data_IF_182605750676
#
_entry.id   IF_182605750676
#
_cell.length_a   1.000
_cell.length_b   1.000
_cell.length_c   1.000
_cell.angle_alpha   90.00
_cell.angle_beta   90.00
_cell.angle_gamma   90.00
#
_symmetry.space_group_name_H-M   'P 1'
#
loop_
_entity.id
_entity.type
_entity.pdbx_description
1 polymer ?
#
# COMPACT_ATOMS: atom_id res chain seq x y z
N UNK A 1 -46.16 -33.03 27.19
CA UNK A 1 -44.79 -32.36 26.28
C UNK A 1 -45.00 -30.71 25.63
N UNK A 2 -44.54 -30.05 26.43
CA UNK A 2 -44.29 -28.60 25.78
C UNK A 2 -43.15 -27.54 26.62
N UNK A 3 -42.22 -28.12 26.99
CA UNK A 3 -41.53 -27.51 27.75
C UNK A 3 -39.53 -27.96 27.15
N UNK A 4 -39.40 -28.64 25.94
CA UNK A 4 -38.08 -28.67 25.63
C UNK A 4 -37.32 -28.40 24.38
N UNK A 5 -38.38 -27.56 23.88
CA UNK A 5 -37.62 -26.23 22.71
C UNK A 5 -37.32 -25.42 22.92
N UNK A 6 -36.87 -24.41 23.74
CA UNK A 6 -36.68 -23.18 24.09
C UNK A 6 -34.80 -23.05 24.18
N UNK A 7 -34.43 -23.89 25.00
CA UNK A 7 -33.06 -23.70 25.63
C UNK A 7 -31.69 -24.21 24.48
N UNK A 8 -32.49 -24.65 23.12
CA UNK A 8 -31.09 -24.80 22.02
C UNK A 8 -30.98 -23.58 21.01
N UNK A 9 -31.64 -23.20 21.30
CA UNK A 9 -31.45 -21.34 20.32
C UNK A 9 -30.72 -20.34 21.06
N UNK A 10 -30.50 -20.86 22.15
CA UNK A 10 -29.28 -19.81 22.56
C UNK A 10 -27.97 -20.04 22.89
N UNK A 11 -27.61 -21.15 22.24
CA UNK A 11 -26.07 -21.70 22.05
C UNK A 11 -25.67 -21.71 20.43
N UNK A 12 -26.09 -20.71 20.19
CA UNK A 12 -25.73 -20.27 18.80
C UNK A 12 -25.74 -19.11 18.14
N UNK A 13 -25.49 -18.07 19.65
CA UNK A 13 -24.49 -17.06 19.49
C UNK A 13 -23.51 -16.79 20.38
N UNK A 14 -22.29 -16.92 19.50
CA UNK A 14 -20.96 -16.26 20.03
C UNK A 14 -20.08 -16.91 19.15
N UNK A 15 -20.00 -17.28 17.78
CA UNK A 15 -19.32 -17.09 17.02
C UNK A 15 -18.71 -16.03 17.28
N UNK A 16 -17.59 -15.84 17.98
CA UNK A 16 -16.37 -14.75 18.48
C UNK A 16 -15.76 -14.80 16.83
N UNK A 17 -16.75 -13.25 16.32
CA UNK A 17 -16.17 -12.74 15.19
C UNK A 17 -14.88 -11.84 15.92
N UNK A 18 -13.54 -12.88 16.39
CA UNK A 18 -12.76 -11.49 16.67
C UNK A 18 -12.21 -11.15 15.08
N UNK A 19 -12.82 -9.96 14.96
CA UNK A 19 -12.46 -9.02 13.82
C UNK A 19 -11.00 -8.74 14.43
N UNK A 20 -10.01 -9.96 13.68
CA UNK A 20 -8.55 -9.35 13.40
C UNK A 20 -8.38 -8.03 13.51
N UNK A 21 -8.03 -7.25 14.25
CA UNK A 21 -7.80 -6.35 13.97
C UNK A 21 -6.79 -5.48 13.54
N UNK A 22 -6.98 -4.78 12.33
CA UNK A 22 -5.61 -4.64 11.48
C UNK A 22 -4.77 -4.31 12.09
N UNK A 23 -3.25 -4.39 11.81
CA UNK A 23 -2.67 -4.28 13.13
C UNK A 23 -1.45 -3.15 11.76
N UNK A 24 -0.83 -1.97 12.29
CA UNK A 24 0.36 -1.71 11.36
C UNK A 24 1.03 -2.68 10.32
N UNK A 25 1.02 -2.56 9.06
CA UNK A 25 2.44 -3.12 8.15
C UNK A 25 3.39 -2.18 7.81
N UNK A 26 4.29 -2.44 7.67
CA UNK A 26 5.66 -1.29 6.95
C UNK A 26 5.87 -2.31 5.36
N UNK A 27 6.60 -1.41 4.75
CA UNK A 27 7.16 -1.38 3.51
C UNK A 27 7.82 -2.77 3.80
N UNK A 28 8.34 -2.71 4.65
CA UNK A 28 9.32 -4.14 4.43
C UNK A 28 8.86 -5.61 4.40
N UNK A 29 7.23 -5.57 5.42
CA UNK A 29 6.69 -6.71 5.66
C UNK A 29 6.27 -7.28 4.39
N UNK A 30 6.11 -6.06 3.41
CA UNK A 30 5.48 -6.16 1.78
C UNK A 30 6.47 -6.73 1.19
N UNK A 31 7.44 -6.63 1.27
CA UNK A 31 9.05 -7.22 0.58
C UNK A 31 9.31 -8.47 0.83
N UNK A 32 9.49 -8.49 2.44
CA UNK A 32 9.74 -9.86 2.84
C UNK A 32 8.86 -10.91 2.75
N UNK A 33 7.39 -10.80 2.42
CA UNK A 33 6.75 -11.73 1.66
C UNK A 33 6.37 -11.79 0.20
N UNK A 34 7.01 -10.77 -0.16
CA UNK A 34 7.82 -11.04 -1.83
C UNK A 34 8.82 -12.25 -2.02
N UNK A 35 9.59 -11.17 -1.55
CA UNK A 35 10.96 -12.74 -1.64
C UNK A 35 10.59 -14.00 -0.92
N UNK A 36 9.66 -14.41 0.03
CA UNK A 36 9.48 -15.48 0.27
C UNK A 36 8.39 -16.19 -0.88
N UNK A 37 7.61 -15.31 -1.46
CA UNK A 37 7.10 -15.79 -2.91
C UNK A 37 7.75 -16.13 -3.88
N UNK A 38 8.89 -15.35 -3.86
CA UNK A 38 9.72 -15.48 -5.09
C UNK A 38 10.84 -16.31 -4.96
N UNK A 39 11.31 -16.76 -3.62
CA UNK A 39 12.11 -18.31 -3.36
C UNK A 39 11.06 -19.62 -3.87
N UNK A 40 10.12 -19.25 -3.52
CA UNK A 40 9.10 -20.76 -3.45
C UNK A 40 8.76 -20.75 -4.53
N UNK A 41 8.65 -19.69 -5.80
CA UNK A 41 8.27 -20.04 -7.07
C UNK A 41 9.84 -20.27 -8.03
N UNK A 42 10.85 -19.64 -7.63
CA UNK A 42 12.20 -20.12 -7.96
C UNK A 42 12.29 -22.11 -7.58
N UNK A 43 12.12 -22.62 -6.67
CA UNK A 43 11.98 -23.93 -6.20
C UNK A 43 10.62 -24.66 -7.03
N UNK A 44 9.65 -23.95 -7.17
CA UNK A 44 8.67 -24.86 -7.84
C UNK A 44 9.11 -24.73 -9.61
N UNK A 45 9.39 -24.56 -10.24
CA UNK A 45 9.98 -23.96 -11.44
C UNK A 45 11.37 -24.66 -11.43
N UNK A 46 12.18 -25.08 -10.78
CA UNK A 46 13.05 -25.98 -10.42
C UNK A 46 14.37 -25.05 -11.12
N UNK A 47 14.27 -24.00 -10.68
CA UNK A 47 15.62 -22.87 -10.57
C UNK A 47 16.29 -22.72 -9.99
N UNK A 48 16.22 -22.81 -8.83
CA UNK A 48 16.78 -23.58 -7.65
C UNK A 48 16.31 -24.93 -6.94
N UNK A 49 17.12 -25.61 -6.34
CA UNK A 49 16.80 -26.66 -5.37
C UNK A 49 16.67 -25.84 -4.05
N UNK A 50 15.84 -27.41 -3.40
CA UNK A 50 15.69 -27.08 -1.77
C UNK A 50 16.62 -26.44 -0.85
N UNK A 51 17.75 -26.85 -1.65
CA UNK A 51 19.34 -25.83 -0.57
C UNK A 51 19.23 -24.41 -0.98
N UNK A 52 18.48 -23.72 -1.81
CA UNK A 52 18.75 -22.78 -2.65
C UNK A 52 20.09 -22.51 -3.51
N UNK A 53 20.47 -23.79 -4.08
CA UNK A 53 21.53 -24.17 -5.46
C UNK A 53 21.01 -24.00 -6.67
N UNK A 54 21.46 -23.41 -7.65
CA UNK A 54 20.89 -23.53 -8.81
C UNK A 54 21.34 -24.35 -9.48
N UNK A 55 19.83 -25.06 -9.94
CA UNK A 55 19.97 -26.40 -10.58
C UNK A 55 20.89 -26.43 -11.94
N UNK A 56 21.42 -27.62 -12.14
CA UNK A 56 22.93 -28.34 -13.13
C UNK A 56 22.07 -27.21 -15.04
N UNK A 57 20.62 -27.67 -14.99
CA UNK A 57 19.93 -27.16 -16.70
C UNK A 57 20.55 -25.61 -16.77
N UNK A 58 20.38 -24.80 -15.42
CA UNK A 58 20.65 -23.41 -15.34
C UNK A 58 21.83 -22.42 -15.12
N UNK A 59 22.74 -23.54 -14.44
CA UNK A 59 23.71 -22.69 -14.31
C UNK A 59 25.08 -22.39 -15.26
N UNK A 60 25.71 -21.84 -14.93
CA UNK A 60 26.46 -21.34 -15.88
C UNK A 60 28.21 -22.41 -16.07
N UNK A 61 28.49 -23.28 -17.09
CA UNK A 61 29.64 -23.86 -16.98
C UNK A 61 30.54 -23.61 -16.11
N UNK A 62 30.67 -22.35 -15.92
CA UNK A 62 32.24 -21.63 -15.63
C UNK A 62 31.59 -21.13 -14.10
N UNK A 63 31.33 -21.23 -12.76
CA UNK A 63 30.93 -20.83 -11.89
C UNK A 63 29.84 -20.93 -11.32
N UNK A 64 29.03 -20.71 -10.08
CA UNK A 64 27.96 -20.67 -9.42
C UNK A 64 26.29 -19.65 -10.04
N UNK A 65 26.57 -18.65 -10.34
CA UNK A 65 25.69 -17.90 -11.48
C UNK A 65 24.94 -18.72 -12.04
N UNK A 66 23.28 -17.80 -12.76
CA UNK A 66 22.46 -18.75 -13.64
C UNK A 66 23.13 -18.12 -14.98
N UNK A 67 22.81 -19.04 -16.21
CA UNK A 67 23.29 -18.99 -17.69
C UNK A 67 21.86 -17.99 -17.80
N UNK A 68 22.05 -17.81 -19.39
CA UNK A 68 20.95 -17.16 -19.97
C UNK A 68 19.74 -17.37 -20.14
N UNK A 69 19.54 -18.63 -20.44
CA UNK A 69 18.16 -19.40 -19.82
C UNK A 69 17.64 -19.09 -18.38
N UNK A 70 18.20 -19.60 -17.87
CA UNK A 70 18.20 -19.27 -16.08
C UNK A 70 17.94 -17.83 -15.71
N UNK A 71 18.46 -16.98 -16.27
CA UNK A 71 18.19 -15.23 -16.10
C UNK A 71 16.96 -14.97 -16.43
N UNK A 72 16.45 -15.14 -18.08
CA UNK A 72 15.23 -15.10 -18.25
C UNK A 72 14.35 -15.67 -17.58
N UNK A 73 14.50 -16.61 -16.96
CA UNK A 73 13.45 -17.31 -16.54
C UNK A 73 13.27 -17.16 -14.99
N UNK A 74 14.21 -16.36 -14.45
CA UNK A 74 14.56 -15.78 -13.03
C UNK A 74 13.68 -14.60 -13.24
N UNK A 75 13.76 -13.75 -13.95
CA UNK A 75 12.94 -12.59 -14.38
C UNK A 75 11.77 -12.54 -14.48
N UNK A 76 11.67 -13.43 -15.67
CA UNK A 76 9.66 -14.31 -15.43
C UNK A 76 9.18 -14.17 -14.22
N UNK A 77 9.68 -15.15 -13.54
CA UNK A 77 9.32 -14.93 -11.89
C UNK A 77 9.21 -14.32 -11.68
N UNK A 78 9.92 -13.22 -10.85
CA UNK A 78 10.16 -12.51 -10.35
C UNK A 78 8.86 -11.43 -11.35
N UNK A 79 8.80 -11.17 -12.25
CA UNK A 79 7.48 -10.18 -12.84
C UNK A 79 6.69 -10.71 -12.62
N UNK A 80 6.23 -11.88 -12.59
CA UNK A 80 4.93 -12.47 -12.26
C UNK A 80 4.41 -12.69 -10.43
N UNK A 81 5.48 -12.78 -9.81
CA UNK A 81 5.39 -12.45 -8.12
C UNK A 81 5.17 -10.53 -7.72
N UNK A 82 6.14 -10.49 -8.50
CA UNK A 82 5.30 -8.85 -8.11
C UNK A 82 4.11 -8.26 -8.71
N UNK A 83 4.00 -8.69 -10.10
CA UNK A 83 1.76 -8.22 -10.56
C UNK A 83 1.44 -9.29 -9.80
N UNK A 84 1.70 -10.24 -9.27
CA UNK A 84 0.30 -11.07 -8.82
C UNK A 84 0.04 -10.73 -7.62
N UNK A 85 1.11 -10.08 -6.64
CA UNK A 85 1.15 -9.53 -5.11
C UNK A 85 0.70 -7.90 -5.11
N UNK A 86 1.09 -7.04 -6.06
CA UNK A 86 0.87 -5.58 -6.57
C UNK A 86 -0.16 -5.07 -7.32
N UNK A 87 -0.67 -6.28 -8.17
CA UNK A 87 -2.19 -5.92 -8.15
C UNK A 87 -3.35 -4.76 -8.02
N UNK A 88 -2.74 -5.21 -6.35
CA UNK A 88 -3.84 -4.61 -5.71
C UNK A 88 -2.96 -3.71 -4.73
N UNK A 89 -3.89 -2.41 -4.21
CA UNK A 89 -2.72 -1.39 -3.01
C UNK A 89 -3.28 -2.70 -1.92
N UNK A 90 -2.16 -2.71 -1.17
CA UNK A 90 -1.90 -3.50 -0.04
C UNK A 90 -2.01 -2.61 1.77
N UNK A 91 -2.81 -2.80 2.42
CA UNK A 91 -3.23 -2.48 3.62
C UNK A 91 -1.69 -1.86 4.63
N UNK A 92 -1.98 -0.95 4.82
CA UNK A 92 -0.67 -0.29 6.08
C UNK A 92 -0.99 -0.15 7.22
N UNK A 93 -2.22 1.24 7.20
CA UNK A 93 -2.84 1.58 8.61
C UNK A 93 -3.87 1.98 7.84
N UNK A 94 -5.06 2.14 9.11
CA UNK A 94 -6.04 3.26 9.10
C UNK A 94 -6.09 3.78 10.15
N UNK A 95 -6.99 4.79 10.11
CA UNK A 95 -7.61 5.75 11.26
C UNK A 95 -9.03 5.86 11.32
N UNK A 96 -9.76 6.24 11.99
CA UNK A 96 -11.16 6.47 12.18
C UNK A 96 -11.18 7.34 12.49
N UNK A 97 -12.22 8.05 11.90
CA UNK A 97 -12.22 10.03 12.40
C UNK A 97 -13.72 9.86 12.17
N UNK A 98 -14.95 10.23 13.22
CA UNK A 98 -16.16 10.69 12.19
C UNK A 98 -16.93 8.66 12.62
N UNK A 99 -17.47 9.16 11.08
CA UNK A 99 -18.11 8.26 10.33
C UNK A 99 -17.60 7.54 9.42
N UNK A 100 -16.29 8.04 9.27
CA UNK A 100 -15.70 7.41 8.43
C UNK A 100 -14.29 6.98 9.03
N UNK A 101 -13.77 5.91 7.43
CA UNK A 101 -12.32 4.98 7.90
C UNK A 101 -11.41 5.96 7.09
N UNK A 102 -10.30 5.81 7.40
CA UNK A 102 -9.00 6.41 6.24
C UNK A 102 -8.26 5.60 5.99
N UNK A 103 -7.95 4.90 5.26
CA UNK A 103 -7.02 3.44 4.78
C UNK A 103 -5.59 4.47 4.32
N UNK A 104 -4.80 4.00 4.64
CA UNK A 104 -3.21 4.00 4.03
C UNK A 104 -2.96 2.77 2.91
N UNK A 105 -2.93 3.00 2.20
CA UNK A 105 -2.18 1.93 1.61
C UNK A 105 -1.45 1.53 0.61
N UNK A 106 -0.43 0.74 0.49
CA UNK A 106 0.87 0.40 -0.29
C UNK A 106 1.08 -0.35 -1.42
N UNK A 107 1.38 -0.27 -2.82
CA UNK A 107 1.84 -0.55 -4.09
C UNK A 107 3.18 -0.86 -4.90
N UNK A 108 3.03 -0.99 -5.76
CA UNK A 108 4.12 -0.78 -6.81
C UNK A 108 3.72 -0.33 -8.13
N UNK A 109 4.48 0.36 -8.96
CA UNK A 109 4.18 0.61 -10.63
C UNK A 109 5.54 0.52 -10.45
N UNK A 110 5.60 -0.62 -11.94
CA UNK A 110 5.85 -0.64 -12.70
C UNK A 110 7.09 -2.17 -11.36
N UNK A 111 8.16 -2.03 -11.70
CA UNK A 111 9.22 -3.08 -11.00
C UNK A 111 9.98 -2.86 -9.94
N UNK A 112 9.96 -1.28 -9.24
CA UNK A 112 10.95 -0.73 -8.86
C UNK A 112 10.16 0.39 -8.28
N UNK A 113 9.50 1.54 -8.74
CA UNK A 113 8.52 2.23 -8.22
C UNK A 113 7.46 2.07 -7.04
N UNK A 114 7.07 2.86 -5.46
CA UNK A 114 7.06 2.56 -4.88
C UNK A 114 5.95 3.26 -4.78
N UNK A 115 4.34 3.06 -4.29
CA UNK A 115 2.98 3.98 -4.62
C UNK A 115 2.13 3.78 -3.18
N UNK A 116 1.44 4.69 -3.05
CA UNK A 116 0.60 4.91 -1.31
C UNK A 116 -0.79 5.57 -2.01
N UNK A 117 -1.45 5.48 -1.59
CA UNK A 117 -2.82 6.10 -1.75
C UNK A 117 -3.47 6.13 0.05
N UNK A 118 -4.29 7.18 -0.20
CA UNK A 118 -5.21 7.46 0.89
C UNK A 118 -6.71 7.14 0.15
N UNK A 119 -7.49 6.16 0.86
CA UNK A 119 -8.72 6.03 0.71
C UNK A 119 -9.58 6.31 1.83
N UNK A 120 -10.92 6.94 1.56
CA UNK A 120 -12.11 6.77 2.54
C UNK A 120 -13.26 5.80 2.87
N UNK A 121 -13.58 5.73 3.02
CA UNK A 121 -14.40 4.44 3.70
C UNK A 121 -15.61 4.86 4.44
N UNK A 122 -17.13 5.01 4.43
CA UNK A 122 -17.40 4.74 5.70
C UNK A 122 -17.57 3.49 6.51
N UNK A 123 -17.71 3.84 8.20
CA UNK A 123 -17.25 2.54 8.88
C UNK A 123 -18.58 1.82 8.61
N UNK A 124 -19.49 1.77 8.19
CA UNK A 124 -20.66 0.71 7.97
C UNK A 124 -20.14 0.07 6.61
N UNK A 125 -19.68 0.16 5.65
CA UNK A 125 -19.52 -0.18 4.48
C UNK A 125 -17.80 -1.19 4.58
N UNK A 126 -17.11 -0.69 5.89
CA UNK A 126 -15.55 -1.20 5.99
C UNK A 126 -15.49 -2.53 6.72
N UNK A 127 -15.08 -3.26 5.93
CA UNK A 127 -14.92 -5.08 6.25
C UNK A 127 -13.72 -5.25 6.19
N UNK A 128 -12.37 -4.39 6.97
CA UNK A 128 -11.12 -4.95 7.42
C UNK A 128 -10.43 -5.36 6.18
N UNK A 129 -10.72 -4.33 4.67
CA UNK A 129 -9.64 -4.95 3.41
C UNK A 129 -8.27 -4.57 3.85
N UNK A 130 -7.26 -5.92 3.83
CA UNK A 130 -6.57 -5.78 3.49
C UNK A 130 -5.72 -5.74 2.04
N UNK A 131 -6.29 -5.61 0.78
CA UNK A 131 -6.32 -5.39 -0.05
C UNK A 131 -7.33 -4.57 -0.86
N UNK A 132 -7.07 -3.54 -2.09
CA UNK A 132 -8.26 -2.91 -3.12
C UNK A 132 -7.37 -3.18 -4.26
N UNK A 133 -8.51 -3.34 -4.77
CA UNK A 133 -7.84 -3.33 -6.63
C UNK A 133 -7.48 -2.13 -6.83
N UNK A 134 -6.34 -2.17 -7.94
CA UNK A 134 -5.97 -1.11 -8.21
C UNK A 134 -5.86 -0.03 -9.03
N UNK A 135 -7.31 -0.68 -9.93
CA UNK A 135 -7.88 -0.48 -11.17
C UNK A 135 -9.04 0.09 -10.79
N UNK A 136 -9.62 -0.21 -9.31
CA UNK A 136 -10.64 0.44 -8.91
C UNK A 136 -10.20 1.56 -8.17
N UNK A 137 -9.04 1.79 -7.50
CA UNK A 137 -8.89 2.88 -6.94
C UNK A 137 -8.41 3.97 -8.10
N UNK A 138 -7.67 3.52 -9.10
CA UNK A 138 -7.30 4.69 -10.56
C UNK A 138 -8.88 4.74 -10.81
N UNK A 139 -9.89 3.93 -10.71
CA UNK A 139 -11.14 4.86 -11.39
C UNK A 139 -11.37 5.23 -10.72
N UNK A 140 -11.37 5.23 -9.21
CA UNK A 140 -11.79 6.56 -8.54
C UNK A 140 -11.31 7.66 -8.34
N UNK A 141 -10.17 8.00 -8.73
CA UNK A 141 -9.13 9.02 -8.85
C UNK A 141 -9.66 9.44 -10.17
N UNK A 142 -9.42 8.93 -11.06
CA UNK A 142 -10.42 9.86 -12.66
C UNK A 142 -11.87 10.32 -12.60
N UNK A 143 -12.76 9.63 -11.76
CA UNK A 143 -13.96 10.19 -11.92
C UNK A 143 -13.96 11.15 -11.01
N UNK A 144 -13.33 11.37 -10.09
CA UNK A 144 -13.18 12.84 -8.98
C UNK A 144 -12.99 13.51 -9.74
N UNK A 145 -11.69 13.50 -10.68
CA UNK A 145 -11.31 14.61 -11.26
C UNK A 145 -11.89 14.97 -12.61
N UNK A 146 -12.68 14.23 -13.32
CA UNK A 146 -13.41 14.59 -14.30
C UNK A 146 -15.17 15.51 -13.62
N UNK A 147 -15.27 15.27 -11.88
CA UNK A 147 -16.21 15.64 -11.86
C UNK A 147 -17.76 14.88 -11.74
N UNK A 148 -17.54 13.41 -11.69
CA UNK A 148 -18.20 12.75 -12.03
C UNK A 148 -18.60 12.18 -10.41
N UNK A 149 -20.05 11.61 -10.26
CA UNK A 149 -20.13 11.03 -8.77
C UNK A 149 -19.47 9.88 -9.53
N UNK A 150 -18.70 9.14 -8.30
CA UNK A 150 -18.20 8.10 -7.95
C UNK A 150 -19.47 6.86 -8.07
N UNK A 151 -19.51 6.57 -8.90
CA UNK A 151 -20.82 5.39 -8.88
C UNK A 151 -20.12 4.34 -8.99
N UNK A 152 -20.72 3.69 -7.85
CA UNK A 152 -20.15 2.07 -7.36
C UNK A 152 -19.38 1.30 -6.73
N UNK A 153 -18.94 2.58 -6.02
CA UNK A 153 -17.46 2.07 -5.18
C UNK A 153 -17.88 2.40 -3.74
N UNK A 154 -17.80 1.45 -2.54
CA UNK A 154 -18.13 1.46 -1.53
C UNK A 154 -16.84 2.56 -0.56
N UNK A 155 -15.91 3.14 -1.50
CA UNK A 155 -14.97 4.35 -0.91
C UNK A 155 -14.59 5.14 -1.56
N UNK A 156 -14.00 5.80 -1.27
CA UNK A 156 -13.55 7.43 -2.35
C UNK A 156 -12.08 7.37 -1.97
N UNK A 157 -11.72 7.76 -2.57
CA UNK A 157 -10.21 8.36 -3.31
C UNK A 157 -10.09 9.47 -2.44
N UNK A 158 -8.33 9.62 -2.30
CA UNK A 158 -8.12 11.47 -1.47
C UNK A 158 -6.79 11.57 -2.04
N UNK A 159 -5.95 10.73 -1.81
CA UNK A 159 -4.83 11.57 -2.65
C UNK A 159 -3.98 9.91 -3.08
N UNK A 160 -2.60 10.62 -4.12
CA UNK A 160 -1.82 9.28 -4.49
C UNK A 160 -0.71 10.25 -3.57
N UNK A 161 0.57 9.93 -3.75
CA UNK A 161 2.16 9.65 -3.45
C UNK A 161 2.83 8.43 -3.69
N UNK A 162 3.63 9.12 -5.00
CA UNK A 162 4.00 8.27 -5.67
C UNK A 162 6.01 8.24 -5.45
N UNK A 163 7.05 7.21 -5.34
CA UNK A 163 8.30 7.39 -5.18
C UNK A 163 8.87 6.86 -6.04
N UNK A 164 9.28 7.34 -7.40
CA UNK A 164 10.42 7.07 -8.40
C UNK A 164 11.66 7.19 -8.27
N UNK A 165 11.89 8.01 -7.43
CA UNK A 165 13.75 8.09 -7.25
C UNK A 165 14.23 7.53 -5.80
N UNK A 166 15.12 8.31 -5.22
CA UNK A 166 15.74 7.20 -3.96
C UNK A 166 14.73 6.89 -2.95
N UNK A 167 14.33 5.80 -2.52
CA UNK A 167 13.00 5.21 -1.70
C UNK A 167 13.19 6.27 -0.55
N UNK A 168 12.35 7.25 -0.04
CA UNK A 168 11.63 7.18 1.07
C UNK A 168 11.06 6.29 1.78
N UNK A 169 11.28 5.16 2.46
CA UNK A 169 10.07 3.92 2.54
C UNK A 169 10.39 3.90 4.09
N UNK A 170 10.99 4.94 4.61
CA UNK A 170 10.26 4.69 6.22
C UNK A 170 9.94 5.24 7.11
N UNK A 171 8.93 4.69 7.86
CA UNK A 171 8.21 5.63 8.60
C UNK A 171 6.67 5.96 8.01
N UNK A 172 6.31 5.44 6.78
CA UNK A 172 5.49 5.75 6.29
C UNK A 172 4.08 5.72 6.93
N UNK A 173 3.27 6.87 7.32
CA UNK A 173 2.24 6.47 8.03
C UNK A 173 0.75 7.59 8.03
N UNK A 174 0.23 7.63 8.52
CA UNK A 174 -1.17 8.60 8.77
C UNK A 174 -1.33 8.76 10.17
N UNK A 175 -1.75 9.85 10.22
CA UNK A 175 -2.31 10.90 11.76
C UNK A 175 -3.14 12.18 11.08
N UNK A 176 -4.26 12.03 12.58
CA UNK A 176 -4.77 12.76 12.89
C UNK A 176 -4.43 14.55 13.52
N UNK A 177 -4.01 15.52 13.05
CA UNK A 177 -3.97 16.48 14.03
C UNK A 177 -5.10 17.70 13.63
N UNK A 178 -5.59 18.52 14.64
CA UNK A 178 -6.53 19.64 14.49
C UNK A 178 -7.39 19.35 13.25
N UNK A 179 -8.12 18.16 13.26
CA UNK A 179 -9.17 18.18 12.14
C UNK A 179 -8.25 18.09 10.58
N UNK A 180 -6.86 17.94 10.66
CA UNK A 180 -6.21 17.15 9.35
C UNK A 180 -5.73 15.75 9.32
N UNK A 181 -5.77 14.96 8.37
CA UNK A 181 -5.32 14.03 8.08
C UNK A 181 -3.99 14.02 7.07
N UNK A 182 -3.00 13.83 7.63
CA UNK A 182 -1.58 14.28 7.53
C UNK A 182 -0.93 12.93 6.78
N UNK A 183 0.13 12.22 5.88
CA UNK A 183 0.55 11.63 5.87
C UNK A 183 2.55 12.34 6.15
N UNK A 184 2.99 10.82 6.31
CA UNK A 184 3.81 11.10 6.72
C UNK A 184 5.28 10.51 6.31
N UNK A 185 5.64 10.47 5.71
CA UNK A 185 7.05 9.24 5.20
C UNK A 185 8.73 9.91 5.45
N UNK A 186 9.61 9.06 5.59
CA UNK A 186 11.14 9.62 5.88
C UNK A 186 11.06 10.68 7.02
N UNK A 187 9.93 11.31 7.71
CA UNK A 187 10.21 11.79 9.22
C UNK A 187 9.54 13.64 8.40
N UNK A 188 8.84 13.30 6.79
CA UNK A 188 8.67 14.55 6.48
C UNK A 188 7.08 14.32 5.95
N UNK A 189 6.63 16.14 6.08
CA UNK A 189 4.77 15.34 5.68
C UNK A 189 4.89 15.53 3.72
N UNK A 190 3.93 14.83 3.46
CA UNK A 190 3.75 14.54 1.87
C UNK A 190 2.27 14.82 1.61
N UNK A 191 1.25 14.85 2.18
CA UNK A 191 -0.10 14.99 2.06
C UNK A 191 -0.86 15.73 3.34
N UNK A 192 -1.41 16.55 3.41
CA UNK A 192 -2.67 17.00 4.11
C UNK A 192 -4.36 17.10 3.35
N UNK A 193 -5.26 16.52 4.29
CA UNK A 193 -6.05 16.92 3.74
C UNK A 193 -7.03 17.55 5.02
N UNK A 194 -7.98 18.14 4.99
CA UNK A 194 -9.05 19.13 5.62
C UNK A 194 -10.33 18.09 5.37
N UNK A 195 -10.36 17.39 6.95
CA UNK A 195 -11.38 16.35 7.37
C UNK A 195 -12.68 17.31 7.96
N UNK A 196 -12.55 18.52 8.04
CA UNK A 196 -14.21 19.20 7.69
C UNK A 196 -14.93 19.39 6.58
N UNK A 197 -13.46 20.14 5.72
CA UNK A 197 -14.13 20.03 4.38
C UNK A 197 -13.91 19.56 3.50
N UNK A 198 -13.63 18.57 3.79
CA UNK A 198 -13.66 17.44 2.65
C UNK A 198 -12.74 17.47 1.27
N UNK A 199 -11.54 17.98 1.79
CA UNK A 199 -10.73 19.02 0.72
C UNK A 199 -9.25 18.47 0.81
N UNK A 200 -8.77 18.11 -0.29
CA UNK A 200 -7.14 17.88 -0.01
C UNK A 200 -6.67 19.56 -0.35
N UNK A 201 -6.04 19.79 0.39
CA UNK A 201 -5.14 21.02 0.57
C UNK A 201 -3.82 20.88 0.06
N UNK A 202 -2.65 20.01 0.61
CA UNK A 202 -1.22 19.82 -0.22
C UNK A 202 -1.16 18.44 -0.43
N UNK A 203 -0.97 18.56 -1.61
CA UNK A 203 -0.23 16.91 -2.33
C UNK A 203 0.19 17.37 -3.44
N UNK A 204 1.47 16.34 -3.39
CA UNK A 204 2.33 16.75 -4.32
C UNK A 204 2.75 14.81 -5.08
N UNK A 205 2.19 14.55 -6.06
CA UNK A 205 1.69 12.83 -6.73
C UNK A 205 2.86 12.07 -6.64
N UNK A 206 4.15 13.21 -7.39
CA UNK A 206 5.91 12.76 -7.77
C UNK A 206 6.54 13.71 -7.03
N UNK A 207 6.97 13.41 -5.84
CA UNK A 207 8.22 14.85 -5.68
C UNK A 207 9.46 14.69 -6.05
N UNK A 208 9.68 13.86 -6.56
CA UNK A 208 10.56 13.41 -7.50
C UNK A 208 10.46 13.79 -9.08
N UNK A 209 9.60 13.54 -9.52
CA UNK A 209 9.06 14.35 -10.74
C UNK A 209 9.19 15.54 -10.52
N UNK A 210 8.96 16.21 -9.88
CA UNK A 210 8.47 17.63 -9.41
C UNK A 210 9.51 18.55 -9.11
N UNK A 211 10.30 17.88 -8.38
CA UNK A 211 11.77 18.39 -7.67
C UNK A 211 12.96 18.80 -8.40
N UNK A 212 12.67 18.01 -9.72
CA UNK A 212 13.86 17.52 -10.96
C UNK A 212 15.40 17.72 -9.80
N UNK A 213 15.34 16.89 -8.62
CA UNK A 213 16.47 16.51 -8.14
C UNK A 213 16.92 15.29 -8.44
N UNK A 214 18.50 15.83 -8.25
CA UNK A 214 19.55 14.86 -8.35
C UNK A 214 19.86 13.39 -7.60
N UNK A 215 19.36 13.58 -6.28
CA UNK A 215 19.59 12.54 -5.10
C UNK A 215 18.41 12.88 -4.01
N UNK A 216 19.00 12.02 -3.33
CA UNK A 216 17.73 11.73 -1.82
C UNK A 216 17.94 12.97 -1.18
N UNK A 217 18.94 13.53 -0.99
CA UNK A 217 19.14 14.86 0.36
C UNK A 217 18.52 15.98 -0.50
N UNK A 218 18.65 16.28 -1.81
CA UNK A 218 17.63 17.19 -2.58
C UNK A 218 16.20 17.52 -2.88
N UNK A 219 15.89 15.67 -3.10
CA UNK A 219 14.55 15.80 -3.22
C UNK A 219 13.90 15.90 -1.68
N UNK A 220 14.38 15.66 -0.53
CA UNK A 220 14.18 15.65 0.89
C UNK A 220 13.80 17.15 1.37
N UNK A 221 14.90 18.03 0.56
CA UNK A 221 15.13 19.65 0.53
C UNK A 221 13.77 20.10 -0.09
N UNK A 222 13.86 19.75 -0.88
CA UNK A 222 12.20 19.92 -1.71
C UNK A 222 11.13 19.50 -1.13
N UNK A 223 10.80 18.29 -0.67
CA UNK A 223 9.56 18.22 0.28
C UNK A 223 9.77 18.93 1.37
N UNK A 224 10.73 19.09 2.08
CA UNK A 224 10.79 19.95 3.39
C UNK A 224 9.99 21.36 3.08
N UNK A 225 10.97 21.90 2.14
CA UNK A 225 10.65 23.53 1.57
C UNK A 225 8.99 23.75 1.18
N UNK A 226 8.50 22.68 0.40
CA UNK A 226 7.20 23.00 -0.47
C UNK A 226 5.74 22.06 -0.07
N UNK A 227 6.52 21.15 0.80
CA UNK A 227 5.15 20.43 1.53
C UNK A 227 4.87 20.45 2.99
N UNK A 228 6.31 20.18 3.42
CA UNK A 228 6.46 19.50 5.02
C UNK A 228 6.06 21.06 5.60
N UNK A 229 6.88 21.84 5.44
CA UNK A 229 7.34 23.54 6.06
C UNK A 229 5.40 24.11 5.74
N UNK A 230 5.08 24.09 4.75
CA UNK A 230 3.74 24.17 4.06
C UNK A 230 2.81 24.19 5.01
N UNK A 231 2.55 22.69 5.21
CA UNK A 231 2.10 21.71 6.17
C UNK A 231 2.03 22.00 7.42
N UNK A 232 3.06 21.90 8.55
CA UNK A 232 3.28 22.56 9.35
C UNK A 232 2.70 23.54 10.14
N UNK A 233 2.90 24.41 9.04
CA UNK A 233 2.22 26.18 9.06
C UNK A 233 0.73 25.79 8.85
N UNK A 234 0.21 25.45 8.27
CA UNK A 234 -1.35 25.36 8.06
C UNK A 234 -1.93 24.67 9.72
N UNK A 235 -1.36 23.79 9.93
CA UNK A 235 -2.09 22.84 10.89
C UNK A 235 -1.09 23.29 12.31
N UNK A 236 -0.77 24.32 12.56
CA UNK A 236 -0.55 25.35 13.78
C UNK A 236 -1.06 26.30 13.88
N UNK A 237 -1.32 26.93 13.13
CA UNK A 237 -2.23 28.42 12.82
C UNK A 237 -3.56 28.21 13.33
#
# INVERSE_FOLDING_TARGET
>A
MKTILFLMAYYFLSVNLYSQKLEYRSVDYYFDLVEKLEIDKLKEEKLIDKDLNVTKKYRKDTGKGLNDEGRKKYLDIKINVLKSVFKNYLYQQHLEYEQDIYGLYFSMAGFDDTEWCIIKWRKDKWNNQEKVDKKLVHNSEMELEEGKNVVNLDFIFICSNYDEGPKNLDGVKIFIKNNYLIMERGGLYHSLFDLKNQKVLVNETCPWCKSEAESKEKMNLWIKENLHDKIEKIINE
#
